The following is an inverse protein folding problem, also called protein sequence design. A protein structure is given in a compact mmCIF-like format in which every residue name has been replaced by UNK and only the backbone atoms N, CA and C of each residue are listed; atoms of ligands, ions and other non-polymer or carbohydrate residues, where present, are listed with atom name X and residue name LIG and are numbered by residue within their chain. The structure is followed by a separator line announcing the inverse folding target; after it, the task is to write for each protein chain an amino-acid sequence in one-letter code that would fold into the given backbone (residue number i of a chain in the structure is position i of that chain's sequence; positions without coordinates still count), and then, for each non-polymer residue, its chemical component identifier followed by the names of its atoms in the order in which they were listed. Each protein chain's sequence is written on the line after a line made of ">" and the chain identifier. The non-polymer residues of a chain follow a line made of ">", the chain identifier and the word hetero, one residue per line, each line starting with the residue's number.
data_IF_286105145203
#
_entry.id   IF_286105145203
#
_cell.length_a   1.000
_cell.length_b   1.000
_cell.length_c   1.000
_cell.angle_alpha   90.00
_cell.angle_beta   90.00
_cell.angle_gamma   90.00
#
_symmetry.space_group_name_H-M   'P 1'
#
loop_
_entity.id
_entity.type
_entity.pdbx_description
1 polymer ?
#
# COMPACT_ATOMS: atom_id res chain seq x y z
N UNK A 1 -6.57 -2.92 -15.98
CA UNK A 1 -7.37 -3.53 -14.91
C UNK A 1 -7.67 -2.47 -13.96
N UNK A 2 -8.80 -2.65 -13.54
CA UNK A 2 -9.43 -1.68 -12.38
C UNK A 2 -9.21 -1.92 -11.06
N UNK A 3 -8.09 -2.87 -10.65
CA UNK A 3 -8.21 -3.14 -9.72
C UNK A 3 -6.02 -3.71 -9.75
N UNK A 4 -5.45 -3.70 -8.47
CA UNK A 4 -4.55 -5.00 -8.11
C UNK A 4 -4.68 -5.43 -7.18
N UNK A 5 -4.00 -6.47 -6.35
CA UNK A 5 -3.66 -7.16 -5.48
C UNK A 5 -2.59 -7.44 -5.12
N UNK A 6 -2.26 -7.29 -3.89
CA UNK A 6 -1.02 -7.63 -3.46
C UNK A 6 -1.04 -8.54 -2.01
N UNK A 7 -0.09 -9.66 -1.89
CA UNK A 7 0.23 -10.43 -0.67
C UNK A 7 0.99 -10.21 0.44
N UNK A 8 0.65 -9.85 1.27
CA UNK A 8 1.44 -9.44 2.63
C UNK A 8 2.17 -10.42 3.12
N UNK A 9 3.41 -10.47 4.30
CA UNK A 9 3.97 -11.61 4.80
C UNK A 9 3.06 -12.27 5.45
N UNK A 10 1.98 -11.59 6.35
CA UNK A 10 0.96 -12.16 7.01
C UNK A 10 -0.42 -11.25 6.71
N UNK A 11 -1.13 -11.75 7.83
CA UNK A 11 -2.79 -11.23 8.22
C UNK A 11 -2.55 -9.54 8.89
N UNK A 12 -1.11 -9.81 9.76
CA UNK A 12 -1.21 -8.18 9.96
C UNK A 12 -0.59 -7.21 9.44
N UNK A 13 0.35 -7.68 8.69
CA UNK A 13 0.97 -6.97 7.39
C UNK A 13 -0.32 -6.13 6.68
N UNK A 14 -0.80 -7.07 6.16
CA UNK A 14 -2.37 -6.57 5.40
C UNK A 14 -3.06 -5.64 6.17
N UNK A 15 -3.67 -5.83 7.14
CA UNK A 15 -3.66 -4.89 7.81
C UNK A 15 -3.20 -3.79 7.96
N UNK A 16 -2.36 -3.68 9.05
CA UNK A 16 -1.24 -2.28 8.40
C UNK A 16 -1.40 -1.54 7.51
N UNK A 17 -1.07 -2.46 6.01
CA UNK A 17 -1.06 -1.55 4.89
C UNK A 17 -2.51 -1.25 4.51
N UNK A 18 -3.43 -1.48 5.03
CA UNK A 18 -4.63 -1.04 4.68
C UNK A 18 -4.99 0.01 5.41
N UNK A 19 -4.72 0.27 6.45
CA UNK A 19 -4.61 1.96 7.93
C UNK A 19 -4.11 2.63 7.07
N UNK A 20 -2.64 2.45 6.53
CA UNK A 20 -2.09 3.34 5.62
C UNK A 20 -2.12 3.83 4.57
N UNK A 21 -2.78 2.94 3.37
CA UNK A 21 -3.19 3.60 2.15
C UNK A 21 -4.47 4.22 2.37
N UNK A 22 -5.64 3.83 2.65
CA UNK A 22 -6.72 4.45 3.13
C UNK A 22 -7.30 4.62 4.26
N UNK A 23 -7.80 6.21 4.32
CA UNK A 23 -8.94 6.21 5.32
C UNK A 23 -10.17 6.47 5.01
N UNK A 24 -11.24 5.29 5.32
CA UNK A 24 -12.67 5.47 4.69
C UNK A 24 -12.93 6.52 4.62
N UNK A 25 -12.77 7.72 5.71
CA UNK A 25 -13.01 8.88 6.02
C UNK A 25 -13.23 9.96 5.40
N UNK A 26 -11.19 10.14 4.72
CA UNK A 26 -11.10 10.91 3.92
C UNK A 26 -11.11 10.78 2.94
N UNK A 27 -11.04 9.32 2.11
CA UNK A 27 -11.04 8.57 0.62
C UNK A 27 -9.73 9.78 0.35
N UNK A 28 -8.50 9.53 1.30
CA UNK A 28 -7.20 10.19 0.97
C UNK A 28 -5.95 9.33 1.07
N UNK A 29 -4.70 9.02 0.82
CA UNK A 29 -3.57 8.60 0.66
C UNK A 29 -3.22 9.28 1.60
N UNK A 30 -2.98 8.31 2.88
CA UNK A 30 -2.71 8.29 4.39
C UNK A 30 -0.76 8.44 4.13
N UNK A 31 -0.21 7.97 2.75
CA UNK A 31 0.89 7.60 2.72
C UNK A 31 1.70 9.02 2.10
N UNK A 32 2.81 9.82 2.04
CA UNK A 32 3.04 10.68 1.61
C UNK A 32 4.97 10.63 0.26
N UNK A 33 5.33 9.95 0.82
CA UNK A 33 6.47 9.28 0.17
C UNK A 33 6.90 7.67 0.27
N UNK A 34 7.78 6.94 -0.61
CA UNK A 34 8.48 5.68 -0.21
C UNK A 34 9.77 6.55 -0.31
N UNK A 35 10.39 5.67 1.60
CA UNK A 35 12.26 5.82 1.82
C UNK A 35 13.02 5.48 1.38
N UNK A 36 12.07 3.78 1.28
CA UNK A 36 12.85 2.82 0.76
C UNK A 36 12.67 1.57 0.71
N UNK A 37 13.39 0.37 -0.15
CA UNK A 37 12.73 -0.69 -0.46
C UNK A 37 14.23 -2.02 -0.19
N UNK A 38 13.56 -2.69 0.85
CA UNK A 38 14.93 -3.74 1.69
C UNK A 38 13.81 -5.26 1.67
N UNK A 39 14.53 -5.63 0.05
CA UNK A 39 14.07 -6.90 0.12
C UNK A 39 12.61 -6.85 -0.39
N UNK A 40 11.52 -7.67 0.14
CA UNK A 40 9.95 -7.90 0.37
C UNK A 40 9.67 -6.75 1.22
N UNK A 41 10.21 -5.64 2.30
CA UNK A 41 10.22 -4.74 3.11
C UNK A 41 9.92 -3.25 1.97
N UNK A 42 9.14 -2.49 2.37
CA UNK A 42 8.92 -0.98 1.71
C UNK A 42 8.80 -0.23 3.06
N UNK A 43 9.70 0.47 3.36
CA UNK A 43 9.13 1.49 4.17
C UNK A 43 8.26 3.22 3.62
N UNK A 44 7.98 3.47 4.15
CA UNK A 44 6.64 4.48 3.85
C UNK A 44 6.90 5.50 4.87
N UNK A 45 6.87 6.90 4.58
CA UNK A 45 6.70 8.26 5.40
C UNK A 45 4.86 8.62 5.02
N UNK A 46 4.59 8.79 6.22
CA UNK A 46 2.93 9.34 6.17
C UNK A 46 2.97 10.89 6.75
N UNK A 47 1.61 11.42 6.39
CA UNK A 47 1.04 12.67 6.64
C UNK A 47 1.35 13.56 8.09
N UNK A 48 1.89 12.74 8.92
CA UNK A 48 2.16 12.75 10.08
C UNK A 48 3.79 12.58 10.81
N UNK A 49 4.50 12.55 9.53
CA UNK A 49 6.07 12.31 9.25
C UNK A 49 6.30 11.36 9.77
N UNK A 50 5.96 9.98 10.58
CA UNK A 50 6.24 8.74 10.82
C UNK A 50 6.68 8.11 9.70
N UNK A 51 7.20 7.34 10.07
CA UNK A 51 7.78 6.02 9.16
C UNK A 51 7.31 4.66 9.64
N UNK A 52 7.03 3.64 8.91
CA UNK A 52 6.24 2.61 9.05
C UNK A 52 6.96 1.89 8.03
N UNK A 53 6.91 0.92 8.03
CA UNK A 53 6.87 -0.80 7.48
C UNK A 53 6.46 -1.72 7.02
N UNK A 54 6.05 -2.45 5.83
CA UNK A 54 5.13 -3.00 5.36
C UNK A 54 5.91 -4.04 4.84
N UNK A 55 5.78 -5.39 5.58
CA UNK A 55 6.67 -6.55 4.70
C UNK A 55 5.71 -7.26 3.74
N UNK A 56 6.20 -7.76 2.61
CA UNK A 56 5.27 -8.65 1.40
C UNK A 56 5.92 -9.89 1.31
N UNK A 57 4.47 -10.67 0.82
CA UNK A 57 5.17 -12.24 0.32
C UNK A 57 6.40 -12.00 0.20
N UNK A 58 7.20 -11.26 -0.92
CA UNK A 58 8.06 -11.88 -1.76
C UNK A 58 8.51 -10.18 -2.21
N UNK A 59 9.32 -10.07 -3.08
CA UNK A 59 9.99 -8.50 -3.64
C UNK A 59 9.35 -8.76 -4.54
N UNK A 60 8.25 -10.02 -5.73
CA UNK A 60 7.43 -9.43 -6.90
C UNK A 60 6.31 -8.26 -6.48
N UNK A 61 5.88 -8.57 -5.13
CA UNK A 61 4.90 -7.98 -4.59
C UNK A 61 5.18 -6.74 -3.98
N UNK A 62 6.52 -6.23 -3.71
CA UNK A 62 6.99 -4.92 -3.50
C UNK A 62 7.03 -4.32 -4.41
N UNK A 63 7.12 -4.86 -5.93
CA UNK A 63 7.60 -3.98 -7.01
C UNK A 63 6.28 -3.68 -7.94
N UNK A 64 5.18 -4.67 -7.77
CA UNK A 64 3.54 -4.33 -7.97
C UNK A 64 3.03 -3.11 -6.94
N UNK A 65 3.19 -3.22 -5.90
CA UNK A 65 2.73 -2.12 -4.94
C UNK A 65 3.64 -0.79 -4.88
N UNK A 66 5.00 -0.61 -5.21
CA UNK A 66 5.71 0.34 -5.10
C UNK A 66 5.19 1.49 -6.92
N UNK A 67 5.15 0.42 -8.07
CA UNK A 67 4.92 1.29 -8.97
C UNK A 67 3.29 1.52 -8.47
N UNK A 68 2.33 1.07 -8.54
CA UNK A 68 0.83 1.42 -8.43
C UNK A 68 1.06 2.64 -7.22
N UNK A 69 1.46 2.67 -5.86
CA UNK A 69 1.77 3.65 -4.82
C UNK A 69 2.48 5.07 -5.72
N UNK A 70 3.27 4.73 -6.13
CA UNK A 70 4.25 5.93 -6.97
C UNK A 70 3.16 6.77 -8.28
N UNK A 71 2.36 5.61 -8.75
CA UNK A 71 1.33 5.94 -9.68
C UNK A 71 0.20 7.12 -9.00
N UNK A 72 0.35 6.73 -7.74
CA UNK A 72 -0.92 7.54 -6.98
C UNK A 72 -0.51 8.64 -6.49
N UNK A 73 0.71 8.73 -5.80
CA UNK A 73 1.39 10.08 -5.66
C UNK A 73 1.85 10.96 -6.58
N UNK A 74 1.74 10.43 -7.83
CA UNK A 74 2.11 10.83 -8.46
C UNK A 74 0.28 11.66 -9.49
N UNK A 75 -0.27 11.57 -8.72
CA UNK A 75 -1.74 11.47 -9.30
C UNK A 75 -2.56 11.17 -10.63
N UNK A 76 -1.68 9.69 -11.31
CA UNK A 76 -1.95 9.39 -12.21
C UNK A 76 -3.30 8.36 -12.12
N UNK A 77 -3.31 7.44 -11.10
CA UNK A 77 -3.98 6.93 -10.42
C UNK A 77 -4.61 7.43 -9.01
N UNK A 78 -5.78 6.74 -8.66
CA UNK A 78 -6.59 7.11 -7.37
C UNK A 78 -7.20 5.55 -6.38
N UNK A 79 -7.14 5.74 -5.16
CA UNK A 79 -7.48 4.29 -4.64
C UNK A 79 -9.21 4.84 -4.46
N UNK A 80 -9.68 3.81 -4.94
CA UNK A 80 -11.19 3.91 -4.56
C UNK A 80 -11.88 2.85 -3.19
N UNK A 81 -11.18 1.94 -3.13
CA UNK A 81 -11.38 0.73 -1.79
C UNK A 81 -10.63 0.28 -1.82
N UNK A 82 -10.46 -0.54 -0.56
CA UNK A 82 -9.39 -1.89 -0.22
C UNK A 82 -10.12 -3.07 0.03
N UNK A 83 -10.04 -3.77 -0.02
CA UNK A 83 -10.68 -4.71 0.90
C UNK A 83 -9.29 -5.88 1.03
N UNK A 84 -9.81 -6.36 2.49
CA UNK A 84 -8.46 -7.35 3.42
C UNK A 84 -9.30 -8.43 3.26
N UNK A 85 -7.92 -9.65 3.13
CA UNK A 85 -8.63 -11.28 2.87
C UNK A 85 -7.17 -11.84 3.58
N UNK A 86 -7.47 -12.18 4.81
CA UNK A 86 -6.21 -12.63 5.26
C UNK A 86 -4.83 -12.02 5.42
N UNK A 87 -3.81 -12.28 4.77
CA UNK A 87 -2.32 -11.63 3.88
C UNK A 87 -2.58 -11.16 2.78
N UNK A 88 -4.24 -11.03 2.20
CA UNK A 88 -4.26 -10.61 1.14
C UNK A 88 -4.76 -8.91 0.68
N UNK A 89 -4.56 -8.10 0.34
CA UNK A 89 -5.02 -6.53 0.05
C UNK A 89 -5.17 -6.55 -1.24
N UNK A 90 -6.69 -6.36 -1.86
CA UNK A 90 -7.18 -5.89 -3.19
C UNK A 90 -7.53 -4.21 -3.13
N UNK A 91 -7.09 -3.43 -3.90
CA UNK A 91 -6.61 -2.42 -4.06
C UNK A 91 -7.98 -2.09 -5.27
N UNK A 92 -9.01 -1.56 -5.31
CA UNK A 92 -9.78 -0.98 -6.26
C UNK A 92 -9.22 0.20 -6.91
N UNK A 93 -9.42 0.49 -8.06
CA UNK A 93 -8.66 1.61 -8.68
C UNK A 93 -9.79 2.40 -9.20
N UNK A 94 -10.01 4.18 -9.20
CA UNK A 94 -10.72 4.62 -9.96
C UNK A 94 -10.76 4.53 -11.37
#
# INVERSE_FOLDING_TARGET
>A
MNQITVFCQDKYEAQKLASLIFIKGEKELYITEILDVIENEIILSLKDKSAHSVVFKDNSQVSIFTDFVQSVLEKKQKIKDVIIMENTLKIIKE
#
